data_IF_877446075018
#
_entry.id   IF_877446075018
#
_cell.length_a   1.000
_cell.length_b   1.000
_cell.length_c   1.000
_cell.angle_alpha   90.00
_cell.angle_beta   90.00
_cell.angle_gamma   90.00
#
_symmetry.space_group_name_H-M   'P 1'
#
loop_
_entity.id
_entity.type
_entity.pdbx_description
1 polymer ?
#
# COMPACT_ATOMS: atom_id res chain seq x y z
N UNK A 1 9.94 -31.95 9.08
CA UNK A 1 9.20 -31.36 10.31
C UNK A 1 9.37 -29.92 10.21
N UNK A 2 8.76 -29.36 9.31
CA UNK A 2 8.61 -27.77 9.47
C UNK A 2 8.06 -27.38 10.49
N UNK A 3 8.53 -26.88 11.59
CA UNK A 3 8.40 -26.11 13.03
C UNK A 3 6.96 -24.97 12.21
N UNK A 4 5.58 -25.63 12.87
CA UNK A 4 4.53 -24.02 12.54
C UNK A 4 4.55 -23.66 13.25
N UNK A 5 5.94 -22.16 12.90
CA UNK A 5 5.80 -20.94 13.88
C UNK A 5 4.06 -20.49 14.04
N UNK A 6 3.70 -20.61 15.60
CA UNK A 6 2.31 -20.47 15.97
C UNK A 6 2.55 -18.74 15.88
N UNK A 7 1.52 -18.09 15.50
CA UNK A 7 1.39 -16.88 15.25
C UNK A 7 0.96 -16.60 17.01
N UNK A 8 1.25 -16.01 17.45
CA UNK A 8 1.29 -15.47 18.97
C UNK A 8 1.47 -13.96 18.89
N UNK A 9 0.02 -13.34 20.13
CA UNK A 9 -0.10 -12.18 19.92
C UNK A 9 1.76 -12.02 21.68
N UNK A 10 2.00 -10.53 21.86
CA UNK A 10 3.02 -10.41 22.97
C UNK A 10 2.63 -11.76 23.93
N UNK A 11 2.01 -11.78 24.63
CA UNK A 11 1.32 -12.34 25.55
C UNK A 11 1.40 -14.02 25.27
N UNK A 12 1.66 -14.29 24.58
CA UNK A 12 1.99 -15.94 23.76
C UNK A 12 0.81 -16.69 23.55
N UNK A 13 -0.88 -15.78 23.39
CA UNK A 13 -2.08 -16.22 22.97
C UNK A 13 -2.28 -17.09 21.61
N UNK A 14 -2.85 -17.06 20.96
CA UNK A 14 -3.30 -17.53 19.61
C UNK A 14 -4.37 -16.38 19.20
N UNK A 15 -3.52 -15.50 18.29
CA UNK A 15 -4.69 -14.03 17.93
C UNK A 15 -5.79 -14.74 16.85
N UNK A 16 -6.92 -13.58 17.34
CA UNK A 16 -8.00 -14.05 16.43
C UNK A 16 -7.66 -13.03 15.07
N UNK A 17 -8.13 -13.69 13.80
CA UNK A 17 -8.08 -13.01 12.57
C UNK A 17 -9.59 -12.57 12.24
N UNK A 18 -9.57 -11.68 11.70
CA UNK A 18 -10.84 -10.50 11.19
C UNK A 18 -10.55 -10.27 10.08
N UNK A 19 -11.18 -11.24 8.80
CA UNK A 19 -11.65 -11.21 7.52
C UNK A 19 -13.04 -10.62 6.65
N UNK A 20 -12.39 -9.43 6.83
CA UNK A 20 -14.01 -8.53 6.28
C UNK A 20 -13.88 -8.52 4.43
N UNK A 21 -14.54 -7.94 3.48
CA UNK A 21 -14.92 -8.04 2.38
C UNK A 21 -15.71 -9.23 1.70
N UNK A 22 -15.57 -10.56 2.31
CA UNK A 22 -15.88 -11.85 2.51
C UNK A 22 -17.41 -12.32 2.26
N UNK A 23 -18.19 -12.58 1.07
CA UNK A 23 -19.30 -13.58 1.78
C UNK A 23 -18.79 -14.84 1.94
N UNK A 24 -18.66 -15.16 3.43
CA UNK A 24 -18.12 -16.34 4.03
C UNK A 24 -18.95 -18.05 3.68
N UNK A 25 -17.74 -18.86 3.16
CA UNK A 25 -18.41 -20.24 2.52
C UNK A 25 -18.19 -21.04 3.72
N UNK A 26 -17.91 -20.64 4.97
CA UNK A 26 -18.06 -21.82 6.04
C UNK A 26 -18.75 -21.00 7.45
N UNK A 27 -19.31 -21.85 8.31
CA UNK A 27 -20.24 -21.60 9.32
C UNK A 27 -19.58 -22.03 10.75
N UNK A 28 -19.77 -20.75 11.41
CA UNK A 28 -19.30 -21.02 13.23
C UNK A 28 -18.95 -22.55 13.90
N UNK A 29 -17.75 -22.50 13.71
CA UNK A 29 -17.58 -24.30 14.48
C UNK A 29 -17.11 -24.69 13.61
N UNK A 30 -16.65 -24.37 12.02
CA UNK A 30 -16.15 -25.24 11.63
C UNK A 30 -14.35 -24.54 11.52
N UNK A 31 -13.64 -26.00 11.52
CA UNK A 31 -11.99 -26.16 11.44
C UNK A 31 -11.62 -25.49 9.68
N UNK A 32 -10.34 -24.56 9.59
CA UNK A 32 -10.16 -24.63 8.09
C UNK A 32 -8.94 -24.60 8.06
N UNK A 33 -8.02 -25.03 7.13
CA UNK A 33 -6.40 -25.18 7.15
C UNK A 33 -5.75 -24.08 6.15
N UNK A 34 -4.63 -24.02 6.26
CA UNK A 34 -3.95 -23.53 4.93
C UNK A 34 -4.03 -23.33 3.67
N UNK A 35 -4.76 -22.91 2.74
CA UNK A 35 -5.18 -22.95 1.09
C UNK A 35 -6.90 -22.91 1.24
N UNK A 36 -7.66 -23.91 2.71
CA UNK A 36 -9.05 -23.82 2.19
C UNK A 36 -9.44 -22.19 2.08
N UNK A 37 -10.39 -22.48 0.96
CA UNK A 37 -11.23 -21.37 0.56
C UNK A 37 -12.43 -20.87 1.80
N UNK A 38 -12.51 -19.88 1.84
CA UNK A 38 -13.00 -18.89 3.05
C UNK A 38 -14.28 -18.22 2.93
N UNK A 39 -14.34 -18.14 1.18
CA UNK A 39 -15.53 -17.61 0.73
C UNK A 39 -15.10 -16.79 -0.42
N UNK A 40 -16.29 -15.90 -0.90
CA UNK A 40 -16.09 -14.98 -2.27
C UNK A 40 -15.79 -13.44 -1.86
N UNK A 41 -14.92 -12.71 -2.79
CA UNK A 41 -14.65 -11.39 -2.05
C UNK A 41 -16.03 -10.98 -2.30
N UNK A 42 -16.45 -10.06 -1.60
CA UNK A 42 -17.65 -8.83 -1.95
C UNK A 42 -16.81 -7.57 -1.49
N UNK A 43 -17.85 -6.62 -2.54
CA UNK A 43 -17.55 -5.12 -2.48
C UNK A 43 -18.62 -4.37 -1.55
N UNK A 44 -17.80 -3.79 -0.29
CA UNK A 44 -18.22 -2.82 0.83
C UNK A 44 -19.21 -1.88 0.18
N UNK A 45 -19.85 -1.10 0.57
CA UNK A 45 -20.71 0.05 0.00
C UNK A 45 -20.20 1.37 0.94
N UNK A 46 -18.92 1.25 1.40
CA UNK A 46 -17.66 2.37 2.00
C UNK A 46 -16.68 2.60 1.22
N UNK A 47 -16.26 1.55 -0.21
CA UNK A 47 -15.30 1.61 -0.78
C UNK A 47 -15.96 2.70 -1.83
N UNK A 48 -14.61 3.30 -1.72
CA UNK A 48 -14.31 4.67 -2.58
C UNK A 48 -14.45 3.76 -4.18
N UNK A 49 -14.97 4.85 -5.15
CA UNK A 49 -15.33 3.70 -6.30
C UNK A 49 -13.55 3.51 -7.42
N UNK A 50 -13.34 4.05 -7.48
CA UNK A 50 -11.93 3.86 -7.18
C UNK A 50 -11.57 2.49 -6.66
N UNK A 51 -11.91 1.91 -6.03
CA UNK A 51 -11.19 1.04 -4.53
C UNK A 51 -11.68 -0.60 -5.47
N UNK A 52 -10.75 -1.32 -5.61
CA UNK A 52 -10.75 -2.88 -6.32
C UNK A 52 -11.02 -3.66 -5.21
N UNK A 53 -12.05 -4.54 -5.62
CA UNK A 53 -12.54 -6.01 -4.62
C UNK A 53 -10.60 -6.30 -4.22
N UNK A 54 -10.98 -6.58 -2.60
CA UNK A 54 -9.34 -6.85 -1.58
C UNK A 54 -10.61 -7.47 -0.45
N UNK A 55 -9.31 -8.03 0.51
CA UNK A 55 -9.46 -8.99 1.54
C UNK A 55 -8.89 -7.84 2.52
N UNK A 56 -9.54 -7.37 3.44
CA UNK A 56 -9.19 -6.74 4.76
C UNK A 56 -8.87 -7.75 5.52
N UNK A 57 -7.85 -7.90 6.17
CA UNK A 57 -7.29 -8.81 7.25
C UNK A 57 -6.52 -7.80 8.11
N UNK A 58 -7.08 -8.38 9.52
CA UNK A 58 -6.54 -7.80 10.70
C UNK A 58 -6.51 -8.75 11.91
N UNK A 59 -5.86 -8.91 12.72
CA UNK A 59 -5.42 -9.44 13.95
C UNK A 59 -5.64 -8.95 15.54
N UNK A 60 -6.46 -9.79 16.42
CA UNK A 60 -6.57 -9.11 17.69
C UNK A 60 -6.10 -10.32 18.52
N UNK A 61 -5.93 -10.12 19.98
CA UNK A 61 -6.26 -10.68 20.95
C UNK A 61 -7.55 -10.96 21.38
N UNK A 62 -7.63 -12.77 21.78
CA UNK A 62 -9.14 -13.34 21.88
C UNK A 62 -9.97 -12.50 22.75
N UNK A 63 -9.23 -11.83 24.16
CA UNK A 63 -10.15 -10.91 24.98
C UNK A 63 -10.60 -9.48 24.24
N UNK A 64 -10.47 -8.82 23.16
CA UNK A 64 -10.35 -7.68 22.33
C UNK A 64 -11.88 -7.97 21.97
N UNK A 65 -12.80 -6.84 21.84
CA UNK A 65 -13.89 -6.04 21.13
C UNK A 65 -13.60 -6.68 19.55
N UNK A 66 -14.88 -7.70 19.14
CA UNK A 66 -14.05 -8.11 17.90
C UNK A 66 -15.00 -7.52 17.00
N UNK A 67 -16.09 -6.44 17.08
CA UNK A 67 -16.67 -5.61 16.81
C UNK A 67 -16.23 -4.00 16.17
N UNK A 68 -15.34 -3.35 16.96
CA UNK A 68 -15.17 -2.17 17.35
C UNK A 68 -14.28 -1.98 15.74
N UNK A 69 -14.23 -1.03 14.78
CA UNK A 69 -13.17 -1.03 13.70
C UNK A 69 -11.75 -0.68 14.54
N UNK A 70 -11.68 -0.17 14.99
CA UNK A 70 -10.14 -0.02 16.01
C UNK A 70 -9.85 -1.09 16.57
N UNK A 71 -8.88 -1.35 16.99
CA UNK A 71 -7.93 -1.78 17.91
C UNK A 71 -7.32 -3.44 17.61
N UNK A 72 -7.17 -3.54 16.17
CA UNK A 72 -6.17 -4.59 15.14
C UNK A 72 -4.92 -4.53 16.10
N UNK A 73 -4.15 -5.20 16.28
CA UNK A 73 -2.39 -5.61 16.37
C UNK A 73 -2.05 -5.55 15.37
N UNK A 74 -0.46 -4.18 15.49
CA UNK A 74 0.11 -3.98 14.82
C UNK A 74 0.73 -4.89 13.89
N UNK A 75 0.70 -4.57 12.57
CA UNK A 75 1.72 -6.00 12.06
C UNK A 75 2.85 -5.41 11.09
N UNK A 76 3.94 -6.44 10.94
CA UNK A 76 5.02 -5.23 10.24
C UNK A 76 5.58 -7.14 9.32
N UNK A 77 5.90 -6.47 8.53
CA UNK A 77 6.49 -6.99 7.42
C UNK A 77 7.48 -7.92 8.02
N UNK A 78 7.89 -9.80 7.30
CA UNK A 78 8.37 -10.36 7.65
C UNK A 78 9.94 -9.95 7.26
N UNK A 79 11.22 -9.68 8.71
CA UNK A 79 12.64 -9.12 7.91
C UNK A 79 13.09 -9.78 7.21
N UNK A 80 13.01 -11.30 6.55
CA UNK A 80 13.29 -11.42 4.99
C UNK A 80 12.68 -11.40 4.26
N UNK A 81 11.46 -10.51 3.90
CA UNK A 81 10.16 -10.33 3.05
C UNK A 81 11.34 -9.10 2.27
N UNK A 82 11.64 -9.60 0.76
CA UNK A 82 12.25 -8.59 -0.42
C UNK A 82 11.32 -7.59 -0.50
N UNK A 83 11.19 -6.23 -1.16
CA UNK A 83 10.25 -4.84 -1.44
C UNK A 83 11.55 -4.10 -1.81
N UNK A 84 11.31 -4.56 -3.27
CA UNK A 84 12.17 -3.45 -4.18
C UNK A 84 11.88 -2.07 -4.81
N UNK A 85 12.31 -0.92 -4.61
CA UNK A 85 11.94 0.43 -4.97
C UNK A 85 12.02 0.35 -6.86
N UNK A 86 11.63 0.83 -6.79
CA UNK A 86 11.50 0.86 -8.77
C UNK A 86 11.34 2.57 -9.37
N UNK A 87 11.98 2.83 -9.58
CA UNK A 87 12.01 4.34 -10.11
C UNK A 87 11.11 4.55 -11.31
N UNK A 88 10.46 5.41 -11.15
CA UNK A 88 9.60 6.12 -12.46
C UNK A 88 9.54 7.52 -12.80
N UNK A 89 9.63 8.04 -13.54
CA UNK A 89 9.91 9.13 -14.10
C UNK A 89 8.77 10.06 -14.19
N UNK A 90 7.54 9.64 -14.10
CA UNK A 90 6.07 9.62 -14.49
C UNK A 90 5.21 10.01 -15.10
N UNK A 91 5.73 8.90 -16.15
CA UNK A 91 5.26 8.66 -17.56
C UNK A 91 4.50 7.29 -17.28
N UNK A 92 3.78 6.97 -18.20
CA UNK A 92 3.09 6.15 -18.66
C UNK A 92 1.99 5.73 -19.70
N UNK A 93 1.84 4.58 -20.40
CA UNK A 93 0.10 4.55 -20.56
C UNK A 93 -0.44 3.94 -20.17
N UNK A 94 -1.87 4.34 -20.31
CA UNK A 94 -3.45 3.85 -20.04
C UNK A 94 -3.42 2.42 -20.26
N UNK A 95 -3.34 1.05 -19.28
CA UNK A 95 -3.83 -0.45 -19.75
C UNK A 95 -4.89 -0.75 -19.18
N UNK A 96 -5.47 -0.09 -18.11
CA UNK A 96 -6.65 -0.42 -18.01
C UNK A 96 -7.35 1.09 -17.31
N UNK A 97 -8.47 1.07 -17.56
CA UNK A 97 -9.65 2.60 -17.62
C UNK A 97 -10.64 1.80 -16.43
N UNK A 98 -11.22 3.31 -15.66
CA UNK A 98 -12.96 2.94 -15.23
C UNK A 98 -12.94 4.25 -14.76
N UNK A 99 -14.47 4.31 -14.72
CA UNK A 99 -15.24 5.74 -14.93
C UNK A 99 -14.49 6.91 -13.29
N UNK A 100 -13.66 6.71 -12.07
CA UNK A 100 -12.53 7.07 -11.64
C UNK A 100 -11.68 6.76 -11.44
N UNK A 101 -11.17 6.15 -11.95
CA UNK A 101 -9.37 5.52 -12.21
C UNK A 101 -8.74 5.52 -13.63
N UNK A 102 -7.46 5.02 -13.91
CA UNK A 102 -6.65 5.12 -14.66
C UNK A 102 -5.63 4.62 -13.97
N UNK A 103 -4.94 3.08 -14.70
CA UNK A 103 -4.27 2.63 -14.23
C UNK A 103 -2.61 2.44 -15.90
N UNK A 104 -1.57 2.88 -15.46
CA UNK A 104 -0.64 3.27 -16.47
C UNK A 104 0.36 1.80 -16.26
N UNK A 105 1.07 1.69 -17.06
CA UNK A 105 2.16 0.41 -17.55
C UNK A 105 3.24 0.55 -16.76
N UNK A 106 3.68 2.06 -16.72
CA UNK A 106 4.94 2.51 -15.53
C UNK A 106 5.05 2.68 -14.31
N UNK A 107 5.89 2.45 -13.48
CA UNK A 107 6.75 1.96 -14.27
C UNK A 107 6.92 0.32 -14.25
N UNK A 108 7.52 -0.62 -15.31
CA UNK A 108 7.10 -1.80 -15.19
C UNK A 108 7.64 -2.38 -14.15
N UNK A 109 7.18 -3.32 -14.26
CA UNK A 109 8.00 -5.20 -12.98
C UNK A 109 9.12 -5.54 -13.18
N UNK A 110 10.42 -5.02 -12.49
CA UNK A 110 11.61 -5.87 -13.54
C UNK A 110 11.50 -7.42 -12.96
N UNK A 111 10.98 -8.19 -12.59
CA UNK A 111 10.94 -9.54 -12.11
C UNK A 111 9.65 -10.54 -12.10
N UNK A 112 8.70 -10.34 -12.38
CA UNK A 112 7.14 -10.46 -12.80
C UNK A 112 6.87 -12.12 -11.84
N UNK A 113 6.90 -11.94 -10.68
CA UNK A 113 6.57 -13.15 -9.32
C UNK A 113 7.91 -13.49 -8.90
N UNK A 114 8.87 -12.62 -9.02
CA UNK A 114 10.12 -12.85 -8.42
C UNK A 114 10.06 -12.90 -6.90
N UNK A 115 9.78 -10.94 -6.59
CA UNK A 115 9.74 -10.55 -5.54
C UNK A 115 8.55 -9.39 -5.73
N UNK A 116 8.51 -8.65 -4.58
CA UNK A 116 7.25 -7.88 -4.62
C UNK A 116 8.22 -6.45 -4.64
N UNK A 117 7.16 -5.43 -5.69
CA UNK A 117 8.01 -4.25 -6.11
C UNK A 117 7.46 -3.38 -6.16
N UNK A 118 7.78 -1.89 -5.72
CA UNK A 118 6.86 -0.61 -5.46
C UNK A 118 7.56 0.51 -6.49
N UNK A 119 6.66 1.57 -5.63
CA UNK A 119 7.31 2.97 -6.30
C UNK A 119 8.25 3.23 -5.75
N UNK A 120 9.05 3.80 -6.09
CA UNK A 120 10.55 4.28 -5.68
C UNK A 120 10.17 5.63 -4.95
N UNK A 121 10.23 5.96 -3.23
CA UNK A 121 10.74 7.66 -3.17
C UNK A 121 11.94 7.42 -2.67
N UNK A 122 12.44 8.77 -2.82
CA UNK A 122 13.57 9.09 -2.30
C UNK A 122 13.45 9.94 -0.86
N UNK A 123 14.40 9.06 0.10
CA UNK A 123 13.90 9.43 1.61
C UNK A 123 15.80 9.78 1.74
N UNK A 124 15.14 11.18 2.84
CA UNK A 124 16.11 12.14 3.32
C UNK A 124 16.94 11.33 4.24
N UNK A 125 18.38 10.87 4.26
CA UNK A 125 18.46 10.04 5.41
C UNK A 125 19.86 10.51 5.67
N UNK A 126 20.09 11.62 6.60
CA UNK A 126 21.11 12.52 6.46
C UNK A 126 22.28 12.98 5.61
N UNK A 127 23.35 12.22 5.45
CA UNK A 127 24.34 12.49 4.41
C UNK A 127 24.32 11.50 3.67
N UNK A 128 22.99 10.73 3.38
CA UNK A 128 23.00 9.58 2.23
C UNK A 128 21.36 9.61 2.03
N UNK A 129 21.14 9.67 0.39
CA UNK A 129 19.55 9.75 -0.20
C UNK A 129 19.31 8.17 0.12
N UNK A 130 18.08 7.51 0.45
CA UNK A 130 17.67 6.39 0.25
C UNK A 130 16.58 6.40 -0.31
N UNK A 131 16.07 4.98 -0.96
CA UNK A 131 15.18 4.58 -1.44
C UNK A 131 14.78 3.57 -0.84
N UNK A 132 13.37 4.17 -0.57
CA UNK A 132 11.64 3.01 -0.04
C UNK A 132 10.95 2.89 -0.94
N UNK A 133 10.07 1.79 -0.77
CA UNK A 133 8.69 1.81 -1.65
C UNK A 133 7.38 2.32 -0.75
N UNK A 134 6.84 3.16 -1.68
CA UNK A 134 5.43 4.24 -0.81
C UNK A 134 4.75 2.91 -1.31
N UNK A 135 3.48 3.07 -0.06
CA UNK A 135 2.35 2.14 -0.84
C UNK A 135 1.05 3.30 0.43
N UNK A 136 -0.31 3.25 0.48
CA UNK A 136 -1.24 3.46 0.14
C UNK A 136 -1.66 5.15 -0.75
N UNK A 137 -2.58 5.92 -0.23
CA UNK A 137 -3.25 6.70 -1.18
C UNK A 137 -2.44 7.90 -0.87
N UNK A 138 -1.69 8.14 -1.99
CA UNK A 138 -0.84 10.07 -1.84
C UNK A 138 -2.02 10.86 -2.59
N UNK A 139 -2.68 12.14 -2.30
CA UNK A 139 -2.34 12.19 -0.86
C UNK A 139 -4.23 12.13 -0.23
N UNK A 140 -4.66 11.33 -1.11
CA UNK A 140 -6.03 10.87 -0.47
C UNK A 140 -6.34 9.86 0.18
N UNK A 141 -5.39 9.18 1.36
CA UNK A 141 -5.45 8.63 2.63
C UNK A 141 -4.83 9.36 3.39
N UNK A 142 -5.47 9.76 5.03
CA UNK A 142 -5.26 10.00 5.75
C UNK A 142 -2.92 10.17 5.86
N UNK A 143 -2.70 9.00 5.46
CA UNK A 143 -1.10 8.50 5.57
C UNK A 143 -0.88 7.81 4.72
N UNK A 144 -0.14 7.29 4.45
CA UNK A 144 0.69 6.37 3.90
C UNK A 144 1.68 5.43 4.82
N UNK A 145 2.88 4.43 3.82
CA UNK A 145 3.81 3.72 4.34
C UNK A 145 4.66 3.63 3.12
N UNK A 146 6.37 3.44 4.01
CA UNK A 146 7.49 3.72 3.66
C UNK A 146 8.04 2.31 3.97
N UNK A 147 8.05 1.31 2.62
CA UNK A 147 8.59 -0.07 3.12
C UNK A 147 10.35 -0.05 2.39
N UNK A 148 10.95 -0.72 3.65
CA UNK A 148 12.47 -1.19 3.25
C UNK A 148 12.72 -2.37 2.80
N UNK A 149 13.58 -2.32 2.05
CA UNK A 149 14.15 -3.65 1.79
C UNK A 149 15.27 -4.41 2.47
N UNK A 150 15.03 -5.29 3.39
CA UNK A 150 15.80 -5.75 3.73
C UNK A 150 17.78 -4.66 4.46
N UNK A 151 17.23 -3.51 4.63
CA UNK A 151 17.80 -2.51 5.60
C UNK A 151 16.62 -2.64 7.15
N UNK A 152 17.18 -2.81 8.13
CA UNK A 152 16.44 -2.58 9.20
C UNK A 152 15.94 -1.00 9.06
N UNK A 153 14.81 -0.41 9.32
CA UNK A 153 14.62 1.18 9.07
C UNK A 153 15.67 1.73 9.98
N UNK A 154 16.26 3.06 9.10
CA UNK A 154 17.43 3.63 9.55
C UNK A 154 16.50 4.39 11.43
N UNK A 155 15.30 4.54 11.66
CA UNK A 155 14.90 4.89 13.04
C UNK A 155 15.17 6.70 12.58
N UNK A 156 13.79 7.02 12.78
CA UNK A 156 13.97 8.51 13.40
C UNK A 156 13.43 7.59 15.00
N UNK A 157 14.24 8.04 15.72
CA UNK A 157 14.02 8.59 16.97
C UNK A 157 12.53 9.43 16.96
N UNK A 158 11.72 9.04 18.07
CA UNK A 158 10.21 9.16 18.29
C UNK A 158 10.35 10.64 18.11
N UNK A 159 11.37 11.26 19.36
CA UNK A 159 11.31 13.25 18.77
C UNK A 159 11.80 13.46 17.35
N UNK A 160 12.43 12.39 16.84
CA UNK A 160 12.62 13.59 14.96
C UNK A 160 12.03 14.09 14.11
N UNK A 161 12.25 14.90 13.82
CA UNK A 161 11.03 15.81 12.67
C UNK A 161 10.63 15.20 11.38
N UNK A 162 10.67 13.50 11.56
CA UNK A 162 10.29 12.88 10.12
C UNK A 162 11.29 13.23 9.03
N UNK A 163 11.49 11.95 8.28
CA UNK A 163 12.40 12.31 7.26
C UNK A 163 11.92 12.72 5.82
N UNK A 164 12.36 13.87 5.12
CA UNK A 164 11.56 13.95 3.90
C UNK A 164 11.65 12.78 2.91
N UNK A 165 10.04 12.84 2.55
CA UNK A 165 9.82 11.70 1.54
C UNK A 165 9.55 12.15 0.21
N UNK A 166 10.34 12.40 -1.12
CA UNK A 166 10.22 12.90 -2.17
C UNK A 166 9.77 11.83 -3.30
N UNK A 167 9.10 12.13 -4.01
CA UNK A 167 8.61 11.25 -5.60
C UNK A 167 8.56 12.43 -6.50
N UNK A 168 9.15 12.24 -8.06
CA UNK A 168 8.98 13.09 -9.17
C UNK A 168 10.01 14.01 -8.60
N UNK A 169 11.25 14.20 -7.68
CA UNK A 169 11.50 14.97 -7.40
C UNK A 169 10.87 16.19 -6.52
N UNK A 170 9.38 16.18 -6.02
CA UNK A 170 8.88 16.91 -5.28
C UNK A 170 8.78 16.04 -3.85
N UNK A 171 8.85 16.97 -3.09
CA UNK A 171 8.85 15.90 -1.42
C UNK A 171 7.23 16.23 -1.52
N UNK A 172 6.70 14.85 -1.06
CA UNK A 172 5.01 14.61 -0.96
C UNK A 172 4.74 13.96 0.89
N UNK A 173 5.48 13.98 1.76
CA UNK A 173 5.24 14.21 2.76
C UNK A 173 6.60 13.82 3.90
N UNK A 174 6.09 13.65 4.92
CA UNK A 174 7.57 13.31 6.25
C UNK A 174 7.56 11.79 6.63
N UNK A 175 8.11 10.93 6.69
CA UNK A 175 8.51 9.65 7.06
C UNK A 175 8.55 9.60 8.74
N UNK A 176 8.13 9.04 9.64
CA UNK A 176 8.40 8.56 11.13
C UNK A 176 8.04 7.22 11.29
N UNK A 177 9.31 6.14 11.16
CA UNK A 177 9.40 5.17 11.28
C UNK A 177 9.30 5.07 9.26
N UNK A 178 8.13 3.85 9.30
CA UNK A 178 7.48 3.46 7.91
C UNK A 178 6.51 4.36 7.68
N UNK A 179 5.75 4.92 8.67
CA UNK A 179 4.75 5.66 8.86
C UNK A 179 5.04 6.98 7.83
N UNK A 180 3.86 7.51 6.58
CA UNK A 180 4.35 8.40 6.15
C UNK A 180 3.07 9.64 6.45
N UNK A 181 3.29 10.65 6.68
CA UNK A 181 2.37 11.54 6.72
C UNK A 181 2.28 13.00 5.78
N UNK A 182 1.52 12.87 4.64
CA UNK A 182 1.82 13.42 3.38
C UNK A 182 1.33 14.58 3.53
N UNK A 183 2.29 15.55 2.69
CA UNK A 183 2.14 17.10 2.67
C UNK A 183 0.36 16.95 1.41
N UNK A 184 0.29 18.87 1.83
CA UNK A 184 -0.53 19.01 1.13
C UNK A 184 -0.12 19.47 -0.76
N UNK A 185 0.08 18.50 -1.26
CA UNK A 185 0.54 18.05 -2.54
C UNK A 185 -1.21 17.70 -3.68
N UNK A 186 -0.67 18.80 -4.78
CA UNK A 186 -1.71 18.39 -6.16
C UNK A 186 -1.32 16.99 -6.73
N UNK A 187 -1.94 16.03 -7.35
CA UNK A 187 -1.13 15.30 -8.26
C UNK A 187 -1.88 15.59 -9.70
N UNK A 188 -1.26 16.11 -10.26
CA UNK A 188 -1.42 16.25 -12.00
C UNK A 188 -1.26 15.37 -12.57
N UNK A 189 -2.19 14.87 -13.53
CA UNK A 189 -2.13 14.35 -15.07
C UNK A 189 -2.57 14.51 -16.34
N UNK A 190 -1.46 14.80 -17.19
CA UNK A 190 -1.62 15.61 -18.46
C UNK A 190 -2.02 17.38 -18.20
N UNK A 191 -1.84 17.52 -16.88
CA UNK A 191 -1.51 19.09 -16.39
C UNK A 191 -3.06 19.31 -15.60
N UNK A 192 -3.57 18.29 -15.51
CA UNK A 192 -5.46 18.09 -15.03
C UNK A 192 -5.11 17.72 -13.22
N UNK A 193 -5.47 17.85 -12.48
CA UNK A 193 -5.41 17.96 -10.98
C UNK A 193 -6.22 16.40 -11.30
N UNK A 194 -5.73 15.83 -10.28
CA UNK A 194 -6.41 14.01 -10.13
C UNK A 194 -6.95 13.92 -8.76
N UNK A 195 -7.61 13.01 -8.03
CA UNK A 195 -7.46 12.91 -6.78
C UNK A 195 -6.58 12.47 -5.78
N UNK A 196 -5.58 11.56 -6.90
CA UNK A 196 -4.18 10.99 -6.21
C UNK A 196 -3.48 9.97 -6.99
N UNK A 197 -2.83 9.02 -6.35
CA UNK A 197 -2.38 7.87 -6.53
C UNK A 197 -2.54 6.95 -5.47
N UNK A 198 -3.31 5.71 -6.25
CA UNK A 198 -2.83 4.45 -5.21
C UNK A 198 -2.10 3.61 -5.52
N UNK A 199 -0.84 4.17 -4.34
CA UNK A 199 0.44 3.05 -3.96
C UNK A 199 0.29 1.92 -3.72
N UNK A 200 0.43 0.93 -4.26
CA UNK A 200 0.87 -0.69 -3.36
C UNK A 200 1.42 -1.56 -4.11
N UNK A 201 2.46 -2.08 -3.16
CA UNK A 201 3.51 -2.86 -4.15
C UNK A 201 2.93 -4.14 -4.66
N UNK A 202 3.51 -4.53 -6.05
CA UNK A 202 2.95 -6.11 -6.84
C UNK A 202 4.00 -6.52 -6.46
N UNK A 203 3.99 -7.94 -6.87
CA UNK A 203 4.49 -9.10 -6.91
C UNK A 203 4.83 -9.67 -8.22
N UNK A 204 3.10 -9.32 -9.20
CA UNK A 204 3.27 -9.80 -10.78
C UNK A 204 3.46 -8.93 -11.63
N UNK A 205 3.51 -7.66 -11.12
CA UNK A 205 3.15 -6.51 -11.71
C UNK A 205 3.28 -5.50 -10.93
N UNK A 206 3.57 -4.07 -11.54
CA UNK A 206 3.89 -3.27 -11.19
C UNK A 206 3.19 -2.20 -12.36
N UNK A 207 2.55 -1.02 -11.88
CA UNK A 207 2.48 0.21 -12.74
C UNK A 207 1.58 1.26 -11.35
N UNK A 208 0.89 2.31 -11.97
CA UNK A 208 0.68 3.50 -11.25
C UNK A 208 -1.09 3.72 -11.41
N UNK A 209 -1.71 3.64 -10.44
CA UNK A 209 -3.06 3.91 -10.63
C UNK A 209 -3.70 4.96 -9.80
N UNK A 210 -3.74 5.85 -11.11
CA UNK A 210 -4.81 7.31 -10.80
C UNK A 210 -5.91 7.24 -10.59
N UNK A 211 -6.67 7.92 -9.76
CA UNK A 211 -7.95 8.18 -8.97
C UNK A 211 -8.78 9.39 -8.84
N UNK A 212 -9.69 8.94 -9.16
CA UNK A 212 -10.77 10.26 -8.83
C UNK A 212 -11.39 10.57 -10.01
N UNK A 213 -13.04 10.67 -9.66
CA UNK A 213 -13.82 11.69 -10.87
C UNK A 213 -13.60 12.52 -11.62
N UNK A 214 -12.68 13.25 -11.30
CA UNK A 214 -11.42 13.75 -12.84
C UNK A 214 -10.64 12.94 -13.68
N UNK A 215 -10.44 11.90 -13.54
CA UNK A 215 -9.87 10.68 -14.46
C UNK A 215 -10.70 10.06 -15.17
N UNK A 216 -10.43 10.83 -16.35
CA UNK A 216 -11.22 10.84 -17.77
C UNK A 216 -9.84 10.19 -19.11
N UNK A 217 -9.09 8.65 -18.88
CA UNK A 217 -8.28 8.30 -19.55
C UNK A 217 -8.90 7.18 -20.49
N UNK A 218 -8.80 7.39 -21.66
CA UNK A 218 -8.69 5.94 -22.72
C UNK A 218 -7.60 5.34 -22.72
N UNK A 219 -8.35 4.02 -22.76
CA UNK A 219 -6.66 2.81 -23.09
C UNK A 219 -5.97 2.98 -24.04
N UNK A 220 -4.28 3.20 -24.03
CA UNK A 220 -3.51 3.66 -24.87
C UNK A 220 -3.51 5.48 -24.89
N UNK A 221 -4.11 6.42 -24.18
CA UNK A 221 -3.43 7.26 -23.27
C UNK A 221 -2.05 6.96 -23.21
N UNK A 222 -1.09 8.20 -23.31
CA UNK A 222 0.21 8.96 -22.66
C UNK A 222 -0.02 9.40 -21.98
N UNK A 223 0.11 9.26 -20.64
CA UNK A 223 0.19 10.05 -19.42
C UNK A 223 1.26 10.67 -18.66
N UNK A 224 1.65 12.05 -18.05
CA UNK A 224 2.59 12.05 -17.88
C UNK A 224 1.62 12.84 -16.26
N UNK A 225 2.43 12.42 -15.32
CA UNK A 225 1.79 12.81 -14.12
C UNK A 225 3.01 13.50 -13.29
N UNK A 226 2.86 15.15 -12.84
CA UNK A 226 2.95 15.62 -11.87
C UNK A 226 3.09 15.62 -10.59
N UNK A 227 4.02 16.16 -9.65
CA UNK A 227 3.51 16.53 -8.44
C UNK A 227 3.72 17.62 -8.18
N UNK A 228 2.95 18.76 -7.31
CA UNK A 228 3.05 20.37 -6.81
C UNK A 228 2.65 20.24 -5.47
N UNK A 229 3.54 21.29 -4.58
CA UNK A 229 3.34 21.24 -3.13
C UNK A 229 2.45 22.72 -3.47
N UNK A 230 1.69 22.78 -2.66
CA UNK A 230 1.03 24.39 -2.12
C UNK A 230 1.81 25.07 -1.26
#
# INVERSE_FOLDING_TARGET
>A
AAGTDEIATGEGESPVARILHVDPAVEPGDRVAVGDPLGRLVRAGFFAPWVANHLHLGFRSPGADLHRASGSLPLAPDPSLRVEPVAWDGTGTVVAAGETYAVLDAPAHPSPGGSFTGLAATVDAGAERRTGVLDGGLPHYDGGGLLWAGAADPGCGDDSPGRAVELLGTRVGRATGRDVTWDDVTVRANGDPVRGIALAPGRARLGVKLVGEGVDFGVGTEVTVELARE
#
